data_IF_994857986875
#
_entry.id   IF_994857986875
#
_cell.length_a   1.000
_cell.length_b   1.000
_cell.length_c   1.000
_cell.angle_alpha   90.00
_cell.angle_beta   90.00
_cell.angle_gamma   90.00
#
_symmetry.space_group_name_H-M   'P 1'
#
loop_
_entity.id
_entity.type
_entity.pdbx_description
1 polymer ?
#
# COMPACT_ATOMS: atom_id res chain seq x y z
N UNK A 1 0.52 13.44 -15.47
CA UNK A 1 -0.90 13.60 -16.12
C UNK A 1 -1.38 12.81 -17.18
N UNK A 2 -0.36 12.98 -18.67
CA UNK A 2 -1.36 11.82 -19.33
C UNK A 2 -0.97 11.01 -19.62
N UNK A 3 -0.45 10.26 -18.97
CA UNK A 3 -0.01 8.61 -17.94
C UNK A 3 -1.58 8.29 -17.56
N UNK A 4 -2.04 9.16 -16.95
CA UNK A 4 -3.27 9.28 -15.64
C UNK A 4 -4.66 8.98 -16.78
N UNK A 5 -4.50 10.03 -17.72
CA UNK A 5 -5.63 10.13 -18.72
C UNK A 5 -5.72 8.81 -19.96
N UNK A 6 -4.18 8.22 -20.11
CA UNK A 6 -3.88 7.12 -21.26
C UNK A 6 -5.14 5.76 -20.33
N UNK A 7 -4.37 6.03 -19.11
CA UNK A 7 -4.87 4.58 -18.56
C UNK A 7 -6.50 4.63 -18.00
N UNK A 8 -7.07 6.08 -17.55
CA UNK A 8 -8.43 6.09 -17.87
C UNK A 8 -9.22 5.97 -18.73
N UNK A 9 -8.72 6.65 -19.87
CA UNK A 9 -9.61 6.62 -21.23
C UNK A 9 -9.28 5.58 -22.28
N UNK A 10 -8.17 4.79 -21.99
CA UNK A 10 -8.04 3.76 -22.98
C UNK A 10 -7.80 1.95 -22.45
N UNK A 11 -7.07 2.32 -21.64
CA UNK A 11 -7.01 1.16 -20.91
C UNK A 11 -7.81 0.43 -20.07
N UNK A 12 -8.54 1.25 -19.10
CA UNK A 12 -9.44 1.15 -18.20
C UNK A 12 -10.82 0.50 -18.84
N UNK A 13 -11.11 0.95 -19.97
CA UNK A 13 -12.27 0.57 -20.35
C UNK A 13 -12.29 -1.21 -21.00
N UNK A 14 -11.28 -1.06 -21.86
CA UNK A 14 -10.70 -2.62 -22.76
C UNK A 14 -10.39 -3.68 -21.46
N UNK A 15 -9.76 -2.99 -20.35
CA UNK A 15 -9.25 -4.22 -19.25
C UNK A 15 -10.77 -4.16 -18.32
N UNK A 16 -11.95 -3.51 -18.63
CA UNK A 16 -12.67 -3.85 -17.24
C UNK A 16 -13.10 -3.22 -16.05
N UNK A 17 -11.93 -2.66 -16.02
CA UNK A 17 -11.66 -1.90 -15.04
C UNK A 17 -13.20 -1.28 -14.36
N UNK A 18 -14.25 -0.30 -15.30
CA UNK A 18 -15.52 0.28 -14.78
C UNK A 18 -16.36 -0.63 -14.02
N UNK A 19 -16.34 -2.02 -14.70
CA UNK A 19 -17.09 -3.15 -14.51
C UNK A 19 -16.91 -3.56 -13.10
N UNK A 20 -15.62 -3.64 -12.65
CA UNK A 20 -15.20 -3.89 -11.44
C UNK A 20 -15.16 -3.26 -10.26
N UNK A 21 -14.73 -2.01 -10.38
CA UNK A 21 -14.86 -0.89 -9.96
C UNK A 21 -16.69 -0.55 -9.05
N UNK A 22 -17.39 -0.71 -10.31
CA UNK A 22 -19.24 -0.96 -9.79
C UNK A 22 -19.65 -2.27 -8.89
N UNK A 23 -18.85 -3.25 -9.34
CA UNK A 23 -19.16 -4.28 -8.98
C UNK A 23 -18.86 -4.34 -7.01
N UNK A 24 -17.16 -3.50 -7.08
CA UNK A 24 -16.54 -3.59 -5.59
C UNK A 24 -17.87 -2.27 -4.60
N UNK A 25 -18.39 -1.36 -5.38
CA UNK A 25 -19.00 -0.62 -4.64
C UNK A 25 -20.02 -0.73 -4.63
N UNK A 26 -20.74 -1.25 -5.80
CA UNK A 26 -22.34 -1.81 -5.13
C UNK A 26 -22.44 -3.03 -4.55
N UNK A 27 -21.19 -3.63 -3.84
CA UNK A 27 -21.18 -5.01 -2.75
C UNK A 27 -21.12 -3.83 -1.32
N UNK A 28 -20.31 -2.93 -0.91
CA UNK A 28 -20.12 -2.15 -0.01
C UNK A 28 -20.13 -1.31 0.51
N UNK A 29 -21.02 -0.49 -0.83
CA UNK A 29 -21.59 0.77 -0.61
C UNK A 29 -22.83 1.17 -1.81
N UNK A 30 -23.77 0.01 -1.95
CA UNK A 30 -25.39 -0.09 -2.54
C UNK A 30 -25.94 1.31 -2.88
N UNK A 31 -25.82 2.36 -1.86
CA UNK A 31 -26.66 3.58 -1.37
C UNK A 31 -25.98 4.72 -2.42
N UNK A 32 -24.50 4.27 -2.62
CA UNK A 32 -23.56 5.13 -3.61
C UNK A 32 -24.21 5.95 -4.91
N UNK A 33 -24.39 7.24 -4.50
CA UNK A 33 -25.02 8.23 -5.78
C UNK A 33 -24.34 7.07 -7.40
N UNK A 34 -24.93 7.26 -8.36
CA UNK A 34 -24.52 6.96 -9.57
C UNK A 34 -23.20 8.09 -10.12
N UNK A 35 -23.38 9.68 -9.62
CA UNK A 35 -22.86 10.37 -10.25
C UNK A 35 -21.55 10.08 -9.44
N UNK A 36 -21.28 10.09 -8.32
CA UNK A 36 -19.75 9.47 -7.64
C UNK A 36 -19.47 8.23 -8.48
N UNK A 37 -19.92 7.18 -8.38
CA UNK A 37 -19.63 5.67 -8.99
C UNK A 37 -19.11 6.36 -10.34
N UNK A 38 -19.58 7.27 -11.24
CA UNK A 38 -19.42 7.60 -12.84
C UNK A 38 -17.62 8.29 -12.18
N UNK A 39 -17.51 9.13 -11.12
CA UNK A 39 -16.21 9.62 -10.85
C UNK A 39 -15.27 8.69 -10.81
N UNK A 40 -15.56 8.08 -9.55
CA UNK A 40 -14.89 6.93 -9.46
C UNK A 40 -14.10 6.15 -10.82
N UNK A 41 -15.22 5.71 -11.34
CA UNK A 41 -15.19 4.63 -12.75
C UNK A 41 -13.69 5.50 -13.55
N UNK A 42 -13.54 6.90 -13.35
CA UNK A 42 -12.42 7.47 -14.31
C UNK A 42 -11.67 7.91 -13.30
N UNK A 43 -11.47 8.47 -11.90
CA UNK A 43 -10.60 8.65 -11.10
C UNK A 43 -9.76 7.92 -10.88
N UNK A 44 -10.13 6.33 -10.47
CA UNK A 44 -9.59 5.37 -9.98
C UNK A 44 -8.21 4.68 -10.79
N UNK A 45 -8.68 4.57 -12.23
CA UNK A 45 -7.88 4.47 -13.25
C UNK A 45 -7.12 5.58 -13.38
N UNK A 46 -7.31 6.10 -13.48
CA UNK A 46 -6.51 7.22 -13.51
C UNK A 46 -4.95 7.80 -12.69
N UNK A 47 -5.76 7.89 -11.28
CA UNK A 47 -4.71 7.66 -10.18
C UNK A 47 -3.49 6.72 -9.74
N UNK A 48 -4.25 5.27 -10.72
CA UNK A 48 -2.93 4.16 -11.14
C UNK A 48 -2.58 4.17 -12.18
N UNK A 49 -2.62 4.42 -13.05
CA UNK A 49 -1.82 5.75 -14.30
C UNK A 49 -0.75 6.45 -13.99
N UNK A 50 -1.15 7.23 -13.08
CA UNK A 50 -0.02 8.18 -12.18
C UNK A 50 0.76 7.55 -11.66
N UNK A 51 0.34 6.83 -10.67
CA UNK A 51 1.54 6.16 -9.90
C UNK A 51 2.14 5.01 -10.80
N UNK A 52 1.52 4.52 -12.01
CA UNK A 52 2.75 3.55 -12.52
C UNK A 52 3.87 4.29 -13.13
N UNK A 53 3.49 5.66 -13.97
CA UNK A 53 4.26 6.23 -14.53
C UNK A 53 5.48 6.93 -13.19
N UNK A 54 4.64 7.02 -12.24
CA UNK A 54 5.93 7.83 -11.10
C UNK A 54 6.97 6.67 -11.16
N UNK A 55 6.70 5.39 -10.87
CA UNK A 55 7.41 4.43 -10.57
C UNK A 55 8.14 4.41 -11.56
N UNK A 56 8.18 5.11 -12.76
CA UNK A 56 9.23 4.69 -14.04
C UNK A 56 9.84 6.13 -14.04
N UNK A 57 9.88 6.95 -12.96
CA UNK A 57 10.24 8.21 -13.66
C UNK A 57 11.46 8.86 -12.99
N UNK A 58 11.98 7.37 -12.11
CA UNK A 58 13.05 7.62 -11.54
C UNK A 58 13.39 8.65 -10.58
N UNK A 59 14.64 9.36 -10.79
CA UNK A 59 14.76 11.28 -9.93
C UNK A 59 13.65 11.62 -9.71
N UNK A 60 13.17 11.99 -11.03
CA UNK A 60 11.67 13.30 -10.60
C UNK A 60 11.03 12.62 -9.87
N UNK A 61 10.70 11.61 -9.38
CA UNK A 61 9.91 10.75 -8.64
C UNK A 61 10.67 11.37 -7.33
N UNK A 62 11.70 11.15 -6.97
CA UNK A 62 12.23 10.54 -5.60
C UNK A 62 12.43 12.25 -5.33
N UNK A 63 12.88 13.65 -6.20
CA UNK A 63 12.28 14.67 -5.79
C UNK A 63 11.65 14.77 -5.36
N UNK A 64 10.37 14.73 -5.76
CA UNK A 64 8.65 14.82 -5.08
C UNK A 64 8.39 14.16 -3.90
N UNK A 65 8.84 12.69 -4.02
CA UNK A 65 8.31 11.83 -2.98
C UNK A 65 8.98 12.27 -1.10
N UNK A 66 10.07 12.36 -1.58
CA UNK A 66 11.57 13.00 -1.02
C UNK A 66 10.85 14.58 0.46
N UNK A 67 10.29 15.71 -0.67
CA UNK A 67 9.54 16.65 -0.28
C UNK A 67 8.47 16.22 0.49
N UNK A 68 7.48 15.24 0.52
CA UNK A 68 6.44 14.81 0.92
C UNK A 68 6.65 15.06 2.33
N UNK A 69 5.38 16.45 3.51
CA UNK A 69 5.81 16.04 4.65
C UNK A 69 4.94 14.90 5.33
N UNK A 70 5.67 14.35 6.15
CA UNK A 70 5.40 13.27 7.18
C UNK A 70 4.62 13.80 8.61
N UNK A 71 2.93 13.65 8.54
CA UNK A 71 2.28 14.01 9.91
C UNK A 71 1.62 12.35 10.36
N UNK A 72 0.96 12.67 11.51
CA UNK A 72 -0.14 11.73 12.46
C UNK A 72 0.69 11.20 13.19
N UNK A 73 0.19 10.77 14.10
CA UNK A 73 0.89 10.48 15.64
C UNK A 73 1.76 9.10 15.80
N UNK A 74 1.87 8.21 14.80
CA UNK A 74 2.63 7.18 14.89
C UNK A 74 3.96 7.37 14.57
N UNK A 75 4.01 8.75 13.60
CA UNK A 75 5.69 8.70 13.43
C UNK A 75 6.55 8.76 14.40
N UNK A 76 6.26 9.66 15.26
CA UNK A 76 6.75 9.26 16.90
C UNK A 76 7.30 7.98 17.47
N UNK A 77 5.96 7.31 17.39
CA UNK A 77 6.87 5.46 17.45
C UNK A 77 7.45 4.98 16.70
N UNK A 78 7.61 5.33 15.44
CA UNK A 78 8.58 5.45 13.82
C UNK A 78 9.81 5.51 14.51
N UNK A 79 10.25 6.78 14.81
CA UNK A 79 11.26 7.40 15.39
C UNK A 79 11.38 6.54 16.55
N UNK A 80 11.11 6.41 17.92
CA UNK A 80 11.60 5.51 18.63
C UNK A 80 11.88 3.98 18.48
N UNK A 81 11.04 3.93 17.92
CA UNK A 81 11.50 2.07 17.60
C UNK A 81 12.59 2.26 16.79
N UNK A 82 13.12 2.90 16.41
CA UNK A 82 13.78 3.18 15.46
C UNK A 82 15.98 3.79 15.75
N UNK A 83 15.29 4.41 17.08
CA UNK A 83 16.04 4.89 18.17
C UNK A 83 16.68 3.47 19.44
N UNK A 84 15.90 2.95 19.41
CA UNK A 84 15.74 1.03 20.18
C UNK A 84 15.95 0.54 19.58
N UNK A 85 16.11 0.35 18.18
CA UNK A 85 17.06 -0.48 17.29
C UNK A 85 15.85 -1.74 17.23
N UNK A 86 14.34 -1.55 17.85
CA UNK A 86 13.31 -2.44 17.79
C UNK A 86 13.07 -2.37 16.47
N UNK A 87 13.06 -4.09 15.67
CA UNK A 87 12.03 -3.84 14.53
C UNK A 87 10.95 -2.96 14.11
N UNK A 88 10.48 -2.61 12.56
CA UNK A 88 9.46 -1.91 12.12
C UNK A 88 9.11 -2.30 11.00
N UNK A 89 7.25 -3.25 11.10
CA UNK A 89 6.87 -3.31 10.28
C UNK A 89 5.62 -2.21 9.68
N UNK A 90 5.95 -1.85 8.49
CA UNK A 90 4.90 -0.84 8.08
C UNK A 90 4.31 -1.34 6.90
N UNK A 91 2.73 -1.37 7.60
CA UNK A 91 1.76 -1.65 6.57
C UNK A 91 1.36 -0.61 5.86
N UNK A 92 1.20 -0.71 4.37
CA UNK A 92 0.32 0.41 3.50
C UNK A 92 -0.86 -0.55 2.83
N UNK A 93 -1.56 0.09 2.13
CA UNK A 93 -2.58 -0.09 0.66
C UNK A 93 -2.24 0.12 -0.33
N UNK A 94 -2.38 -0.51 -1.54
CA UNK A 94 -2.69 -0.08 -2.99
C UNK A 94 -3.60 1.39 -3.26
N UNK A 95 -2.80 2.60 -2.42
CA UNK A 95 -3.28 3.87 -1.79
C UNK A 95 -2.74 4.92 -2.43
N UNK A 96 -3.14 5.92 -3.17
CA UNK A 96 -1.92 7.24 -3.63
C UNK A 96 -1.23 6.33 -4.39
N UNK A 97 0.17 6.41 -3.86
CA UNK A 97 1.56 5.91 -4.29
C UNK A 97 2.14 5.70 -3.10
N UNK A 98 1.90 4.24 -2.50
CA UNK A 98 2.64 3.86 -1.80
C UNK A 98 4.25 3.97 -1.55
N UNK A 99 4.81 4.02 -2.94
CA UNK A 99 6.61 3.92 -2.75
C UNK A 99 6.74 5.29 -2.53
N UNK A 100 5.89 6.51 -2.29
CA UNK A 100 6.34 7.95 -1.68
C UNK A 100 6.90 7.88 -0.17
N UNK A 101 6.32 6.76 0.62
CA UNK A 101 6.27 6.28 1.59
C UNK A 101 7.61 6.15 1.82
N UNK A 102 7.92 4.88 1.41
CA UNK A 102 8.87 4.11 1.25
C UNK A 102 10.33 5.16 0.81
N UNK A 103 10.01 6.12 0.13
CA UNK A 103 11.49 6.99 -0.66
C UNK A 103 11.69 7.98 0.58
N UNK A 104 10.35 8.69 0.87
CA UNK A 104 10.72 9.86 2.17
C UNK A 104 11.46 9.20 2.98
N UNK A 105 11.03 7.87 3.80
CA UNK A 105 11.42 7.34 5.21
C UNK A 105 13.26 6.74 4.65
N UNK A 106 13.59 6.14 3.59
CA UNK A 106 14.92 6.06 2.93
C UNK A 106 15.44 7.21 2.82
N UNK A 107 15.45 8.67 2.50
CA UNK A 107 15.71 9.59 2.64
C UNK A 107 16.00 10.10 4.09
N UNK A 108 15.44 9.93 4.72
CA UNK A 108 15.58 9.99 6.13
C UNK A 108 16.35 8.96 7.17
N UNK A 109 17.25 8.41 6.44
CA UNK A 109 18.29 7.30 6.91
C UNK A 109 17.22 5.90 7.46
N UNK A 110 15.93 5.53 7.43
CA UNK A 110 15.59 4.52 7.71
C UNK A 110 16.45 3.56 6.61
N UNK A 111 16.70 2.37 7.12
CA UNK A 111 16.85 0.99 6.62
C UNK A 111 15.71 0.25 5.98
N UNK A 112 15.03 0.79 5.04
CA UNK A 112 13.47 0.04 4.97
C UNK A 112 13.57 -0.87 3.35
N UNK A 113 13.49 -1.88 3.86
CA UNK A 113 12.87 -3.14 2.84
C UNK A 113 11.82 -3.13 2.29
N UNK A 114 11.52 -3.32 1.26
CA UNK A 114 10.21 -4.06 0.54
C UNK A 114 10.03 -5.06 0.06
N UNK A 115 8.64 -5.94 0.62
CA UNK A 115 8.12 -7.21 -0.22
C UNK A 115 7.59 -7.09 -1.72
N UNK A 116 8.38 -7.63 -2.62
CA UNK A 116 7.60 -7.67 -4.04
C UNK A 116 7.15 -8.85 -4.62
N UNK A 117 5.90 -9.20 -5.67
CA UNK A 117 6.12 -10.43 -6.49
C UNK A 117 6.64 -10.00 -7.76
N UNK A 118 7.08 -11.08 -8.06
CA UNK A 118 7.47 -11.07 -9.18
C UNK A 118 6.53 -11.17 -10.29
N UNK A 119 6.79 -10.48 -11.31
CA UNK A 119 6.14 -10.33 -12.91
C UNK A 119 6.00 -11.82 -13.44
N UNK A 120 4.90 -12.00 -14.14
CA UNK A 120 4.92 -12.96 -14.99
C UNK A 120 5.85 -13.17 -15.70
N UNK A 121 6.13 -12.16 -16.64
CA UNK A 121 6.61 -11.74 -17.88
C UNK A 121 8.35 -11.39 -17.10
N UNK A 122 9.06 -12.16 -17.86
CA UNK A 122 10.81 -12.12 -17.33
C UNK A 122 11.32 -10.14 -17.34
N UNK A 123 11.17 -10.48 -18.67
CA UNK A 123 11.89 -8.76 -19.10
C UNK A 123 10.88 -7.52 -18.38
N UNK A 124 9.95 -7.63 -18.56
CA UNK A 124 8.89 -6.77 -17.63
C UNK A 124 9.31 -6.71 -16.34
N UNK A 125 9.59 -7.77 -15.60
CA UNK A 125 10.13 -7.72 -14.20
C UNK A 125 11.51 -7.23 -13.73
N UNK A 126 12.12 -8.04 -15.21
CA UNK A 126 13.83 -6.74 -15.04
C UNK A 126 13.37 -5.08 -14.79
N UNK A 127 12.72 -4.94 -15.59
CA UNK A 127 12.67 -3.46 -15.77
C UNK A 127 11.54 -2.72 -14.68
N UNK A 128 10.78 -3.78 -14.05
CA UNK A 128 10.01 -3.37 -12.72
C UNK A 128 10.99 -3.32 -11.61
N UNK A 129 11.57 -4.16 -11.30
CA UNK A 129 12.53 -4.32 -10.22
C UNK A 129 13.68 -3.65 -10.46
N UNK A 130 14.13 -3.05 -11.65
CA UNK A 130 15.06 -1.84 -11.59
C UNK A 130 14.70 -0.84 -11.21
N UNK A 131 13.36 -0.14 -11.96
CA UNK A 131 12.72 1.14 -11.41
C UNK A 131 12.19 0.75 -9.80
N UNK A 132 11.76 -0.27 -9.15
CA UNK A 132 11.86 -0.26 -7.60
C UNK A 132 12.80 0.03 -6.78
N UNK A 133 14.33 -0.90 -7.77
CA UNK A 133 15.35 -0.66 -6.55
C UNK A 133 16.03 0.82 -6.96
N UNK A 134 15.83 1.96 -7.60
CA UNK A 134 16.21 3.12 -7.81
C UNK A 134 15.29 3.72 -6.40
N UNK A 135 14.30 3.38 -5.95
CA UNK A 135 13.91 4.27 -4.99
C UNK A 135 14.26 3.69 -3.63
N UNK A 136 14.95 2.34 -3.41
CA UNK A 136 15.96 2.05 -2.16
C UNK A 136 16.04 0.29 -2.44
N UNK A 137 16.74 -0.44 -1.77
CA UNK A 137 17.47 -1.64 -1.18
C UNK A 137 16.99 -1.66 0.24
N UNK A 138 17.19 -3.12 0.57
CA UNK A 138 17.15 -4.47 0.02
C UNK A 138 15.23 -4.19 -0.48
N UNK A 139 15.43 -5.33 -1.38
CA UNK A 139 14.00 -6.45 -2.20
C UNK A 139 14.06 -7.21 -1.51
N UNK A 140 12.92 -7.89 -1.16
CA UNK A 140 12.43 -8.92 -1.08
C UNK A 140 11.45 -9.80 -2.10
N UNK A 141 12.18 -10.87 -3.29
CA UNK A 141 11.63 -11.47 -3.65
C UNK A 141 9.77 -12.67 -2.76
N UNK A 142 8.62 -12.26 -3.12
CA UNK A 142 7.61 -12.75 -2.76
C UNK A 142 8.47 -14.58 -2.78
N UNK A 143 8.59 -15.23 -2.26
CA UNK A 143 8.66 -16.72 -1.88
C UNK A 143 10.23 -17.25 -1.05
N UNK A 144 10.50 -18.58 -0.65
CA UNK A 144 11.17 -18.95 0.23
C UNK A 144 12.32 -18.32 0.80
N UNK A 145 13.04 -18.13 -0.53
CA UNK A 145 14.43 -17.29 -0.48
C UNK A 145 14.42 -15.54 0.11
N UNK A 146 12.74 -15.19 -0.47
CA UNK A 146 12.57 -13.62 -0.32
C UNK A 146 12.40 -13.35 1.36
N UNK A 147 11.33 -14.31 1.51
CA UNK A 147 11.18 -14.50 3.23
C UNK A 147 11.78 -15.23 4.17
N UNK A 148 12.92 -15.64 4.10
CA UNK A 148 14.43 -15.57 4.74
C UNK A 148 15.14 -14.50 4.96
N UNK A 149 15.49 -13.77 3.63
CA UNK A 149 15.96 -12.77 3.68
C UNK A 149 15.47 -11.35 4.26
N UNK A 150 13.94 -11.70 4.36
CA UNK A 150 13.04 -10.27 4.50
C UNK A 150 13.30 -10.26 6.65
N UNK A 151 12.89 -11.90 6.67
CA UNK A 151 13.06 -12.12 8.17
C UNK A 151 14.75 -12.09 8.46
N UNK A 152 15.30 -12.03 8.32
CA UNK A 152 17.34 -11.12 8.71
C UNK A 152 16.98 -10.25 8.49
N UNK A 153 16.25 -9.02 7.68
CA UNK A 153 16.18 -7.84 7.70
C UNK A 153 15.31 -7.13 9.01
N UNK A 154 14.27 -8.18 9.00
CA UNK A 154 13.25 -7.47 10.48
C UNK A 154 14.34 -7.90 11.98
N UNK A 155 15.25 -9.46 11.88
CA UNK A 155 16.05 -9.44 12.94
C UNK A 155 16.78 -8.26 13.18
N UNK A 156 17.79 -7.58 12.08
CA UNK A 156 18.64 -6.29 12.49
C UNK A 156 18.34 -5.42 13.11
N UNK A 157 16.81 -5.36 12.81
CA UNK A 157 15.88 -3.89 13.69
C UNK A 157 15.94 -3.74 12.22
N UNK A 158 15.70 -3.93 10.99
CA UNK A 158 14.96 -3.02 10.10
C UNK A 158 14.18 -2.87 9.84
N UNK A 159 13.66 -2.05 8.88
CA UNK A 159 11.98 -1.55 8.76
C UNK A 159 11.54 -2.09 7.46
N UNK A 160 10.13 -3.13 7.55
CA UNK A 160 9.42 -3.75 6.73
C UNK A 160 8.39 -2.88 5.96
N UNK A 161 8.55 -2.85 4.16
CA UNK A 161 7.38 -2.38 4.06
C UNK A 161 6.08 -3.21 3.17
N UNK A 162 5.02 -3.49 3.16
CA UNK A 162 4.46 -4.42 3.21
C UNK A 162 2.76 -4.16 2.65
N UNK A 163 2.26 -4.29 1.77
CA UNK A 163 1.06 -3.96 1.32
C UNK A 163 -0.09 -5.30 1.66
N UNK A 164 -1.10 -5.02 2.50
CA UNK A 164 -1.81 -5.78 3.05
C UNK A 164 -3.51 -5.68 2.51
N UNK A 165 -3.37 -4.96 1.63
CA UNK A 165 -5.26 -4.91 1.69
C UNK A 165 -5.45 -5.66 0.49
N UNK A 166 -5.16 -6.47 -0.12
CA UNK A 166 -5.51 -7.59 -1.57
C UNK A 166 -5.82 -8.61 -0.92
N UNK A 167 -7.03 -9.31 -1.50
CA UNK A 167 -7.39 -10.71 -0.94
C UNK A 167 -6.61 -11.86 -1.10
N UNK A 168 -6.02 -12.38 0.01
CA UNK A 168 -5.19 -13.28 0.32
C UNK A 168 -5.80 -15.03 0.49
N UNK A 169 -5.21 -15.89 -0.02
CA UNK A 169 -5.73 -17.35 -0.19
C UNK A 169 -5.09 -17.87 1.22
N UNK A 170 -6.07 -18.32 2.23
CA UNK A 170 -5.86 -18.84 3.45
C UNK A 170 -5.47 -18.14 4.01
N UNK A 171 -6.15 -16.71 4.38
CA UNK A 171 -6.11 -15.65 5.49
C UNK A 171 -7.04 -15.93 6.17
N UNK A 172 -7.33 -15.24 7.01
CA UNK A 172 -8.56 -14.94 7.80
C UNK A 172 -9.98 -14.15 7.31
N UNK A 173 -11.10 -14.28 7.90
CA UNK A 173 -12.34 -13.90 7.30
C UNK A 173 -12.19 -12.49 8.07
N UNK A 174 -11.93 -12.02 7.71
CA UNK A 174 -12.16 -10.26 8.43
C UNK A 174 -13.31 -9.54 8.01
N UNK A 175 -13.62 -8.06 8.89
CA UNK A 175 -14.21 -7.00 8.28
C UNK A 175 -13.40 -6.04 7.17
N UNK A 176 -14.03 -5.71 5.83
CA UNK A 176 -13.46 -4.25 5.83
C UNK A 176 -14.49 -3.91 4.61
N UNK A 177 -15.44 -2.71 4.95
CA UNK A 177 -16.10 -2.16 4.47
C UNK A 177 -17.56 -2.76 5.07
N UNK A 178 -17.78 -3.19 6.00
CA UNK A 178 -18.56 -3.85 6.98
C UNK A 178 -18.92 -5.11 6.09
N UNK A 179 -18.00 -5.61 5.00
CA UNK A 179 -18.05 -7.16 4.44
C UNK A 179 -17.20 -7.71 5.12
N UNK A 180 -17.22 -8.86 4.51
CA UNK A 180 -16.23 -10.08 5.12
C UNK A 180 -15.19 -10.24 3.63
N UNK A 181 -13.87 -10.50 4.17
CA UNK A 181 -12.79 -9.95 3.55
C UNK A 181 -11.43 -10.87 3.76
N UNK A 182 -11.47 -11.73 2.94
CA UNK A 182 -9.97 -12.68 3.45
C UNK A 182 -8.77 -11.78 3.36
N UNK A 183 -8.21 -12.19 3.98
CA UNK A 183 -7.04 -11.17 4.74
C UNK A 183 -6.15 -11.63 5.20
N UNK A 184 -4.77 -11.49 4.79
CA UNK A 184 -3.37 -12.28 5.32
C UNK A 184 -3.15 -11.29 6.98
N UNK A 185 -2.88 -12.48 7.92
CA UNK A 185 -2.26 -12.33 8.78
C UNK A 185 -0.70 -12.18 9.15
N UNK A 186 -0.26 -12.47 7.59
CA UNK A 186 1.74 -12.63 8.31
C UNK A 186 1.96 -11.67 8.72
N UNK A 187 1.47 -10.15 8.42
CA UNK A 187 2.22 -8.80 9.09
C UNK A 187 2.04 -9.02 10.64
N UNK A 188 0.62 -9.07 11.29
CA UNK A 188 0.81 -9.33 12.25
C UNK A 188 1.11 -10.49 13.21
N UNK A 189 1.60 -11.79 12.64
CA UNK A 189 2.06 -12.67 12.83
C UNK A 189 3.82 -12.58 13.30
N UNK A 190 4.52 -11.99 12.28
CA UNK A 190 5.78 -11.32 12.13
C UNK A 190 5.63 -10.50 13.36
N UNK A 191 4.98 -9.35 13.33
CA UNK A 191 5.41 -8.14 14.33
C UNK A 191 4.90 -8.70 15.94
N UNK A 192 4.14 -9.72 16.00
CA UNK A 192 3.85 -10.34 17.19
C UNK A 192 5.73 -11.16 17.46
N UNK A 193 5.85 -12.09 16.43
CA UNK A 193 7.24 -13.13 16.75
C UNK A 193 8.23 -12.46 16.61
N UNK A 194 8.19 -10.95 16.15
CA UNK A 194 9.52 -10.73 16.48
C UNK A 194 9.71 -9.19 17.21
N UNK A 195 8.46 -8.83 17.72
CA UNK A 195 8.59 -7.63 18.95
C UNK A 195 8.74 -6.70 17.87
N UNK A 196 8.16 -6.08 16.82
CA UNK A 196 7.97 -5.15 16.04
C UNK A 196 7.01 -4.60 16.35
N UNK A 197 7.14 -3.47 15.98
CA UNK A 197 6.36 -2.13 15.83
C UNK A 197 5.49 -2.49 14.35
N UNK A 198 3.91 -2.51 14.20
CA UNK A 198 3.33 -2.43 13.77
C UNK A 198 2.79 -1.34 13.44
N UNK A 199 2.91 -0.20 12.26
CA UNK A 199 2.32 0.83 12.07
C UNK A 199 2.29 1.32 10.27
N UNK A 200 0.76 1.83 10.16
CA UNK A 200 0.33 1.70 8.96
C UNK A 200 0.60 3.18 8.44
N UNK A 201 1.23 3.46 7.36
CA UNK A 201 1.39 4.30 6.58
C UNK A 201 0.92 4.24 5.51
N UNK A 202 0.47 5.55 5.21
CA UNK A 202 -0.48 6.07 3.61
C UNK A 202 0.04 7.34 2.75
N UNK A 203 0.55 7.59 1.70
CA UNK A 203 0.95 8.68 1.12
C UNK A 203 -0.49 8.98 0.21
N UNK A 204 -0.92 9.89 1.03
CA UNK A 204 -2.29 11.12 0.40
C UNK A 204 -1.67 11.81 -1.01
N UNK A 205 -2.25 11.23 -1.96
CA UNK A 205 -2.04 12.24 -3.45
C UNK A 205 -2.83 13.67 -3.11
N UNK A 206 -2.26 15.14 -3.50
CA UNK A 206 -2.67 16.10 -2.93
C UNK A 206 -3.80 16.56 -4.39
N UNK A 207 -4.31 17.40 -3.79
CA UNK A 207 -5.35 18.41 -5.51
C UNK A 207 -4.49 18.22 -6.15
N UNK A 208 -3.47 19.41 -6.46
CA UNK A 208 -2.79 19.60 -7.62
C UNK A 208 -2.68 17.78 -8.52
N UNK A 209 -2.38 17.06 -7.78
CA UNK A 209 -2.22 15.53 -8.43
C UNK A 209 -0.80 15.38 -8.94
N UNK A 210 -0.38 16.08 -7.75
CA UNK A 210 1.74 15.86 -7.93
C UNK A 210 2.49 15.60 -6.65
N UNK A 211 2.05 16.48 -5.93
CA UNK A 211 2.43 15.84 -4.67
C UNK A 211 1.45 15.43 -3.31
N UNK A 212 2.60 15.19 -2.02
CA UNK A 212 1.87 14.02 -1.67
C UNK A 212 1.89 14.26 0.00
N UNK A 213 0.64 13.83 1.24
CA UNK A 213 0.99 14.23 2.57
C UNK A 213 1.60 12.47 2.78
N UNK A 214 2.14 12.00 3.96
CA UNK A 214 2.25 10.97 4.37
C UNK A 214 1.95 11.00 5.55
N UNK A 215 0.75 10.49 5.92
CA UNK A 215 0.39 9.97 7.37
C UNK A 215 0.38 8.49 7.83
N UNK A 216 1.54 8.74 9.01
CA UNK A 216 1.74 7.78 9.92
C UNK A 216 0.91 7.58 10.79
N UNK A 217 -0.42 6.19 11.20
CA UNK A 217 -0.97 6.05 12.03
C UNK A 217 -0.58 5.41 13.36
N UNK A 218 -1.44 5.76 14.14
CA UNK A 218 -0.42 4.88 15.40
C UNK A 218 -0.76 3.71 15.27
N UNK A 219 1.08 3.10 16.33
CA UNK A 219 1.23 1.90 16.31
C UNK A 219 -0.10 0.97 17.03
N UNK A 220 0.13 -0.31 16.23
CA UNK A 220 -1.16 -1.26 16.82
C UNK A 220 -0.39 -2.00 17.83
N UNK A 221 -1.54 -1.72 18.67
CA UNK A 221 -1.12 -2.44 19.81
C UNK A 221 -1.04 -3.74 19.75
N UNK A 222 -0.40 -4.60 20.65
CA UNK A 222 0.19 -6.45 20.51
C UNK A 222 -1.20 -6.76 21.28
N UNK A 223 -1.61 -7.96 20.43
CA UNK A 223 -2.86 -8.64 20.54
C UNK A 223 -2.26 -9.48 20.38
N UNK A 224 -3.43 -10.04 19.82
CA UNK A 224 -3.42 -11.56 18.77
C UNK A 224 -3.46 -11.04 17.03
N UNK A 225 -3.31 -11.69 16.62
CA UNK A 225 -2.93 -11.65 15.13
C UNK A 225 -4.19 -11.12 14.39
N UNK A 226 -5.52 -11.52 14.89
CA UNK A 226 -6.81 -11.38 14.23
C UNK A 226 -6.77 -9.74 14.40
N UNK A 227 -7.57 -9.83 15.48
CA UNK A 227 -7.40 -7.99 16.21
C UNK A 227 -6.25 -6.57 15.39
N UNK A 228 -5.20 -7.42 15.31
CA UNK A 228 -4.23 -6.57 14.67
C UNK A 228 -4.44 -6.38 13.73
N UNK A 229 -4.70 -7.07 12.45
CA UNK A 229 -4.68 -6.97 11.13
C UNK A 229 -6.39 -6.59 11.29
N UNK A 230 -7.20 -6.77 12.04
CA UNK A 230 -8.29 -5.94 11.58
C UNK A 230 -8.52 -4.89 11.94
N UNK A 231 -7.36 -4.45 12.89
CA UNK A 231 -7.20 -2.69 13.34
C UNK A 231 -6.57 -1.92 11.80
N UNK A 232 -5.69 -3.00 11.66
CA UNK A 232 -4.87 -2.06 10.20
C UNK A 232 -6.15 -2.45 9.32
N UNK A 233 -7.17 -2.84 8.62
CA UNK A 233 -8.51 -2.97 8.10
C UNK A 233 -9.17 -1.36 8.27
N UNK A 234 -9.50 -1.37 9.57
CA UNK A 234 -10.15 -0.22 10.03
C UNK A 234 -9.46 0.75 9.55
N UNK A 235 -8.33 0.95 10.13
CA UNK A 235 -7.54 2.46 9.39
C UNK A 235 -7.47 2.89 8.29
N UNK A 236 -7.60 1.74 6.79
CA UNK A 236 -7.28 1.66 5.88
C UNK A 236 -8.93 2.10 5.48
N UNK A 237 -9.41 1.56 5.54
CA UNK A 237 -11.16 1.62 5.15
C UNK A 237 -10.97 3.11 5.81
N UNK A 238 -11.47 3.48 6.78
CA UNK A 238 -11.57 5.33 7.39
C UNK A 238 -10.21 5.73 6.22
N UNK A 239 -9.30 5.99 6.03
CA UNK A 239 -8.24 6.73 5.46
C UNK A 239 -9.19 6.22 3.60
N UNK A 240 -9.76 5.14 3.11
CA UNK A 240 -10.03 4.86 1.53
C UNK A 240 -11.90 5.60 1.94
N UNK A 241 -12.37 6.02 2.75
CA UNK A 241 -13.62 6.52 2.76
C UNK A 241 -13.58 7.84 2.67
N UNK A 242 -12.68 8.58 3.09
CA UNK A 242 -12.09 10.22 3.31
C UNK A 242 -11.66 10.42 1.51
N UNK A 243 -11.00 9.30 1.20
CA UNK A 243 -10.41 9.81 -0.35
C UNK A 243 -10.82 8.27 -1.29
N UNK A 244 -11.94 8.35 -1.42
CA UNK A 244 -12.32 6.69 -2.49
C UNK A 244 -11.36 6.62 -3.63
N UNK A 245 -11.06 7.65 -4.38
CA UNK A 245 -10.41 7.89 -5.95
C UNK A 245 -9.17 7.38 -5.80
N UNK A 246 -8.24 7.37 -4.50
CA UNK A 246 -7.11 7.16 -4.23
C UNK A 246 -6.75 5.33 -4.04
N UNK A 247 -7.36 4.96 -3.69
CA UNK A 247 -7.64 3.25 -3.38
C UNK A 247 -7.89 2.25 -4.66
N UNK A 248 -7.38 1.34 -4.44
CA UNK A 248 -7.02 0.16 -6.12
C UNK A 248 -8.68 -0.44 -6.14
N UNK A 249 -9.72 0.61 -6.45
CA UNK A 249 -11.00 -0.49 -6.22
C UNK A 249 -11.45 -1.29 -7.48
N UNK A 250 -9.93 -1.02 -8.11
CA UNK A 250 -9.92 -2.30 -9.83
C UNK A 250 -9.85 -3.67 -9.16
N UNK A 251 -9.07 -4.03 -7.68
CA UNK A 251 -8.95 -5.28 -7.05
C UNK A 251 -10.17 -6.35 -6.82
N UNK A 252 -10.59 -7.66 -7.35
CA UNK A 252 -11.43 -8.24 -6.43
C UNK A 252 -11.18 -8.29 -4.95
N UNK A 253 -11.14 -7.43 -4.39
CA UNK A 253 -11.00 -7.62 -2.34
C UNK A 253 -11.88 -8.72 -2.05
N UNK A 254 -13.34 -8.95 -2.60
CA UNK A 254 -14.40 -9.86 -1.61
C UNK A 254 -14.68 -10.90 -2.84
N UNK A 255 -13.38 -11.48 -3.38
CA UNK A 255 -13.93 -12.60 -3.73
C UNK A 255 -13.85 -13.71 -3.05
N UNK A 256 -14.91 -14.79 -2.78
CA UNK A 256 -14.96 -16.02 -2.81
C UNK A 256 -15.38 -15.60 -1.04
N UNK A 257 -15.74 -14.73 -0.79
CA UNK A 257 -16.29 -14.34 0.87
C UNK A 257 -17.96 -14.55 1.02
#
# INVERSE_FOLDING_TARGET
RTMGWLVEKIVSPLAGYPKRIRANLAHVMPDLPEAEIKRLCKDVPNNAGRTLIELYSGKDFLEHATKAPITGPGYAALEKARAEGRPVILVTGHFGNYDVSRAALIAKGHNMGALYRRMSNPYFNEHYVASISTIGTPLFEQGRKGMTQMVRHIKSGGVLGILTDLHAYGGARLSFFDKPAITSLVTAELALKFNAALIPVYAIRQENGLDFEIVVQDEIEHSDAQTMTQAVNDGLEELVRANMHQWFWIHRRWKNT
#
